data_IF_763961169643
#
_entry.id   IF_763961169643
#
_cell.length_a   1.000
_cell.length_b   1.000
_cell.length_c   1.000
_cell.angle_alpha   90.00
_cell.angle_beta   90.00
_cell.angle_gamma   90.00
#
_symmetry.space_group_name_H-M   'P 1'
#
loop_
_entity.id
_entity.type
_entity.pdbx_description
1 polymer ?
#
# COMPACT_ATOMS: atom_id res chain seq x y z
N UNK A 1 -20.44 -19.32 12.72
CA UNK A 1 -18.89 -19.19 11.65
C UNK A 1 -18.48 -20.94 11.88
N UNK A 2 -18.56 -21.61 11.01
CA UNK A 2 -17.84 -22.93 11.38
C UNK A 2 -16.30 -22.82 12.30
N UNK A 3 -15.31 -21.90 11.80
CA UNK A 3 -14.24 -21.44 12.30
C UNK A 3 -14.67 -20.51 13.20
N UNK A 4 -15.38 -19.86 14.11
CA UNK A 4 -15.79 -19.63 15.60
C UNK A 4 -16.98 -20.21 16.00
N UNK A 5 -17.84 -21.04 16.52
CA UNK A 5 -18.07 -21.72 17.36
C UNK A 5 -18.61 -20.79 18.51
N UNK A 6 -19.73 -21.12 19.04
CA UNK A 6 -20.34 -20.27 20.14
C UNK A 6 -20.32 -18.50 20.12
N UNK A 7 -19.46 -18.31 18.76
CA UNK A 7 -19.28 -16.67 18.68
C UNK A 7 -20.37 -16.05 17.77
N UNK A 8 -21.33 -14.72 17.44
CA UNK A 8 -22.09 -14.15 17.26
C UNK A 8 -20.92 -13.19 16.59
N UNK A 9 -20.65 -13.40 15.29
CA UNK A 9 -19.68 -12.35 13.79
C UNK A 9 -21.43 -11.25 13.76
N UNK A 10 -21.08 -9.55 13.56
CA UNK A 10 -21.54 -8.68 13.52
C UNK A 10 -20.96 -8.19 12.21
N UNK A 11 -21.04 -7.71 11.09
CA UNK A 11 -20.09 -7.06 9.91
C UNK A 11 -21.13 -5.52 10.49
N UNK A 12 -20.42 -4.87 10.90
CA UNK A 12 -20.66 -3.28 10.58
C UNK A 12 -20.14 -2.26 9.53
N UNK A 13 -20.90 -1.19 8.64
CA UNK A 13 -20.54 -0.37 7.72
C UNK A 13 -20.26 1.26 8.63
N UNK A 14 -19.24 1.93 8.26
CA UNK A 14 -18.72 3.60 9.09
C UNK A 14 -18.23 4.03 7.52
N UNK A 15 -19.41 4.96 7.08
CA UNK A 15 -19.05 5.39 5.56
C UNK A 15 -17.78 6.48 6.04
N UNK A 16 -18.44 7.40 7.48
CA UNK A 16 -17.10 8.09 7.51
C UNK A 16 -15.30 7.49 7.27
N UNK A 17 -15.56 6.74 8.16
CA UNK A 17 -14.28 5.50 8.20
C UNK A 17 -13.61 5.35 6.79
N UNK A 18 -14.71 4.97 6.09
CA UNK A 18 -14.29 4.76 4.23
C UNK A 18 -13.63 5.97 3.43
N UNK A 19 -14.65 7.10 4.22
CA UNK A 19 -13.62 8.22 3.65
C UNK A 19 -12.30 8.60 3.80
N UNK A 20 -12.39 8.77 5.30
CA UNK A 20 -10.89 8.69 5.72
C UNK A 20 -10.07 8.24 5.47
N UNK A 21 -10.40 6.53 5.40
CA UNK A 21 -9.35 5.58 4.70
C UNK A 21 -8.89 5.88 3.36
N UNK A 22 -9.64 6.19 2.35
CA UNK A 22 -9.83 6.41 0.80
C UNK A 22 -8.78 7.53 0.87
N UNK A 23 -9.11 8.40 1.48
CA UNK A 23 -8.14 9.87 1.41
C UNK A 23 -6.85 9.72 2.01
N UNK A 24 -6.57 9.44 2.88
CA UNK A 24 -5.38 8.70 3.81
C UNK A 24 -5.09 7.84 2.65
N UNK A 25 -4.56 6.92 1.72
CA UNK A 25 -4.85 6.24 1.35
C UNK A 25 -3.91 6.83 0.11
N UNK A 26 -5.11 7.68 -0.39
CA UNK A 26 -4.39 8.32 -1.72
C UNK A 26 -3.43 9.38 -1.68
N UNK A 27 -3.27 9.49 -0.35
CA UNK A 27 -2.50 10.88 0.12
C UNK A 27 -0.89 10.15 -0.07
N UNK A 28 -1.03 8.80 1.10
CA UNK A 28 0.38 8.29 0.66
C UNK A 28 1.04 7.25 -0.28
N UNK A 29 0.08 7.20 -1.19
CA UNK A 29 0.28 6.95 -2.69
C UNK A 29 0.52 7.78 -3.53
N UNK A 30 0.04 8.72 -3.79
CA UNK A 30 0.85 10.02 -4.08
C UNK A 30 2.43 10.36 -3.77
N UNK A 31 2.31 10.50 -2.27
CA UNK A 31 3.70 10.99 -1.93
C UNK A 31 4.82 9.83 -1.98
N UNK A 32 4.16 8.27 -1.88
CA UNK A 32 5.11 7.74 -2.33
C UNK A 32 5.83 7.79 -3.50
N UNK A 33 4.80 7.68 -4.24
CA UNK A 33 4.64 7.53 -6.37
C UNK A 33 5.50 9.16 -6.30
N UNK A 34 5.57 9.98 -5.94
CA UNK A 34 6.50 11.70 -6.18
C UNK A 34 7.77 11.08 -5.51
N UNK A 35 7.97 10.30 -4.48
CA UNK A 35 9.35 9.82 -3.96
C UNK A 35 10.11 9.00 -4.98
N UNK A 36 9.10 7.77 -5.45
CA UNK A 36 10.08 6.86 -6.48
C UNK A 36 10.40 7.71 -7.53
N UNK A 37 9.88 8.32 -8.69
CA UNK A 37 9.69 9.29 -9.22
C UNK A 37 11.49 9.95 -9.22
N UNK A 38 11.41 10.67 -8.51
CA UNK A 38 12.83 11.06 -8.12
C UNK A 38 13.43 10.27 -8.01
N UNK A 39 13.47 9.41 -7.73
CA UNK A 39 14.85 7.78 -7.55
C UNK A 39 14.75 7.61 -9.22
N UNK A 40 14.23 7.58 -9.92
CA UNK A 40 13.76 6.99 -11.27
C UNK A 40 14.64 8.02 -12.45
N UNK A 41 14.28 9.34 -11.98
CA UNK A 41 14.77 10.37 -12.71
C UNK A 41 16.51 10.50 -12.46
N UNK A 42 17.00 10.24 -11.27
CA UNK A 42 18.35 10.02 -10.71
C UNK A 42 18.90 9.02 -11.42
N UNK A 43 18.10 7.87 -11.71
CA UNK A 43 18.58 6.82 -12.46
C UNK A 43 18.86 6.85 -13.65
N UNK A 44 17.78 7.95 -14.65
CA UNK A 44 17.59 8.03 -15.76
C UNK A 44 18.85 8.97 -16.05
N UNK A 45 19.16 10.26 -15.21
CA UNK A 45 20.17 10.87 -15.21
C UNK A 45 21.50 10.31 -15.19
N UNK A 46 22.20 8.96 -14.62
CA UNK A 46 22.98 8.36 -14.60
C UNK A 46 23.55 8.71 -13.04
N UNK A 47 22.77 9.68 -12.02
CA UNK A 47 23.72 9.96 -11.09
C UNK A 47 22.84 8.68 -9.63
N UNK A 48 22.62 7.82 -10.34
CA UNK A 48 22.43 6.66 -9.13
C UNK A 48 22.21 5.56 -10.11
N UNK A 49 23.16 4.53 -9.65
CA UNK A 49 23.07 3.27 -10.33
C UNK A 49 23.38 2.09 -9.56
N UNK A 50 23.26 1.02 -9.83
CA UNK A 50 23.75 -0.76 -9.35
C UNK A 50 22.38 -0.60 -8.63
N UNK A 51 22.21 -2.26 -8.62
CA UNK A 51 20.98 -2.60 -7.79
C UNK A 51 20.51 -2.51 -6.90
N UNK A 52 21.78 -2.92 -5.55
CA UNK A 52 22.06 -2.66 -4.64
C UNK A 52 21.68 -1.04 -4.20
N UNK A 53 22.51 0.03 -4.50
CA UNK A 53 21.80 1.34 -4.17
C UNK A 53 20.65 1.79 -4.33
N UNK A 54 20.29 1.39 -5.79
CA UNK A 54 18.73 2.01 -6.05
C UNK A 54 17.38 1.05 -4.82
N UNK A 55 17.89 0.28 -4.80
CA UNK A 55 16.82 -1.01 -3.74
C UNK A 55 16.87 -0.50 -2.37
N UNK A 56 18.15 -0.08 -1.97
CA UNK A 56 18.31 0.80 -0.07
C UNK A 56 17.24 2.04 -0.24
N UNK A 57 17.52 2.80 -1.99
CA UNK A 57 16.79 4.05 -1.74
C UNK A 57 15.15 3.70 -1.78
N UNK A 58 14.63 2.35 -2.59
CA UNK A 58 13.65 2.52 -2.60
C UNK A 58 12.58 1.95 -1.41
N UNK A 59 13.91 1.30 -0.60
CA UNK A 59 13.51 0.70 0.76
C UNK A 59 13.45 1.57 2.05
N UNK A 60 14.00 2.75 1.91
CA UNK A 60 14.07 3.91 2.79
C UNK A 60 12.93 4.56 2.44
N UNK A 61 11.98 4.61 0.80
CA UNK A 61 10.67 5.15 0.69
C UNK A 61 9.72 4.24 1.62
N UNK A 62 10.05 3.15 1.28
CA UNK A 62 8.75 1.78 1.65
C UNK A 62 8.49 1.56 3.52
N UNK A 63 10.07 2.46 4.47
CA UNK A 63 10.33 1.96 5.20
C UNK A 63 9.45 3.26 5.85
N UNK A 64 9.54 4.39 5.06
CA UNK A 64 8.71 5.72 5.60
C UNK A 64 7.37 6.15 5.07
N UNK A 65 6.67 5.06 4.26
CA UNK A 65 5.31 5.36 4.02
C UNK A 65 4.23 4.18 4.27
N UNK A 66 4.94 3.21 4.29
CA UNK A 66 4.84 1.63 4.46
C UNK A 66 3.63 1.14 3.41
N UNK A 67 3.94 1.26 2.09
CA UNK A 67 3.45 1.45 0.75
C UNK A 67 3.34 0.23 0.12
N UNK A 68 4.61 -0.64 0.64
CA UNK A 68 5.15 -1.32 -0.30
C UNK A 68 3.98 -2.47 -0.93
N UNK A 69 3.07 -2.61 -0.37
CA UNK A 69 2.12 -3.95 -1.19
C UNK A 69 1.12 -3.29 -1.99
N UNK A 70 1.40 -1.85 -2.25
CA UNK A 70 0.51 -1.66 -3.60
C UNK A 70 1.37 -0.84 -4.72
N UNK A 71 2.63 -1.02 -4.81
CA UNK A 71 3.50 -1.20 -5.34
C UNK A 71 4.20 -2.61 -6.36
N UNK A 72 4.49 -2.33 -7.08
CA UNK A 72 5.32 -3.49 -7.84
C UNK A 72 6.85 -2.36 -8.73
N UNK A 73 7.96 -2.99 -8.46
CA UNK A 73 9.08 -2.22 -9.14
C UNK A 73 10.25 -3.14 -9.64
N UNK A 74 10.92 -2.89 -10.60
CA UNK A 74 11.60 -3.82 -11.57
C UNK A 74 13.11 -3.04 -11.43
N UNK A 75 14.01 -3.05 -10.69
CA UNK A 75 15.50 -2.24 -10.54
C UNK A 75 16.49 -3.50 -11.35
N UNK A 76 17.22 -2.53 -12.03
CA UNK A 76 18.78 -2.86 -12.73
C UNK A 76 19.31 -2.01 -12.36
N UNK A 77 20.62 -2.19 -12.91
CA UNK A 77 22.17 -1.23 -12.35
C UNK A 77 21.94 -0.21 -13.35
N UNK A 78 21.01 0.03 -14.21
CA UNK A 78 20.94 1.60 -14.80
C UNK A 78 19.59 2.04 -15.45
N UNK A 79 18.68 0.93 -14.61
CA UNK A 79 17.10 1.43 -15.00
C UNK A 79 15.97 0.64 -13.66
N UNK A 80 15.04 1.72 -13.97
CA UNK A 80 14.45 1.61 -12.27
C UNK A 80 12.67 1.78 -12.80
N UNK A 81 11.70 1.35 -12.94
CA UNK A 81 10.44 1.44 -13.02
C UNK A 81 9.49 0.61 -12.11
N UNK A 82 8.00 1.68 -11.57
CA UNK A 82 7.62 0.90 -10.53
C UNK A 82 5.86 0.96 -11.26
N UNK A 83 4.89 0.71 -11.02
CA UNK A 83 3.22 0.41 -11.18
C UNK A 83 2.68 0.12 -9.96
N UNK A 84 1.20 1.08 -9.76
CA UNK A 84 0.50 0.66 -8.61
C UNK A 84 0.28 -0.81 -9.08
N UNK A 85 -0.80 -1.69 -8.15
CA UNK A 85 -1.13 -2.69 -7.92
C UNK A 85 -3.34 -2.07 -8.09
N UNK A 86 -3.23 -1.72 -8.98
CA UNK A 86 -4.51 -1.53 -9.06
C UNK A 86 -5.90 -2.25 -8.59
N UNK A 87 -5.72 -3.14 -9.18
CA UNK A 87 -6.54 -4.26 -8.58
C UNK A 87 -6.52 -4.70 -7.01
N UNK A 88 -5.31 -4.82 -6.48
CA UNK A 88 -4.94 -4.67 -4.99
C UNK A 88 -5.99 -3.47 -4.04
N UNK A 89 -5.82 -2.45 -5.08
CA UNK A 89 -6.50 -0.72 -4.06
C UNK A 89 -7.13 -1.40 -4.16
N UNK A 90 -8.33 -1.37 -5.00
CA UNK A 90 -9.42 -1.51 -5.49
C UNK A 90 -10.21 -2.33 -4.33
N UNK A 91 -9.47 -3.48 -4.66
CA UNK A 91 -10.22 -4.78 -3.20
C UNK A 91 -10.01 -4.40 -1.92
N UNK A 92 -8.84 -3.83 -1.77
CA UNK A 92 -8.63 -3.16 -0.27
C UNK A 92 -9.51 -2.07 -0.27
N UNK A 93 -10.15 -1.36 -0.67
CA UNK A 93 -11.23 0.06 -1.13
C UNK A 93 -12.72 -0.59 -0.84
N UNK A 94 -12.99 -1.51 -1.14
CA UNK A 94 -13.86 -2.39 -0.92
C UNK A 94 -14.38 -2.89 0.36
N UNK A 95 -13.03 -2.75 1.24
CA UNK A 95 -13.66 -3.32 2.60
C UNK A 95 -13.33 -2.06 3.67
N UNK A 96 -13.02 -1.24 2.57
CA UNK A 96 -12.82 0.25 3.99
C UNK A 96 -14.17 0.33 4.66
N UNK A 97 -14.19 0.79 6.05
CA UNK A 97 -15.08 1.49 6.52
C UNK A 97 -15.74 -0.15 6.99
N UNK A 98 -15.38 -1.19 6.27
CA UNK A 98 -16.12 -2.67 7.26
C UNK A 98 -15.40 -3.09 8.57
N UNK A 99 -16.45 -3.37 9.51
CA UNK A 99 -15.44 -3.91 10.75
C UNK A 99 -16.44 -5.13 11.32
N UNK A 100 -15.71 -5.94 12.09
CA UNK A 100 -16.44 -7.28 12.50
C UNK A 100 -16.64 -7.05 14.07
N UNK A 101 -17.44 -7.02 14.82
CA UNK A 101 -18.07 -6.77 16.04
C UNK A 101 -18.01 -8.63 16.26
N UNK A 102 -17.35 -8.96 17.31
CA UNK A 102 -17.68 -10.73 17.62
C UNK A 102 -17.87 -10.47 19.00
N UNK A 103 -19.17 -11.38 19.33
CA UNK A 103 -19.37 -11.31 20.82
C UNK A 103 -19.95 -12.84 20.61
N UNK A 104 -19.75 -13.43 22.26
CA UNK A 104 -20.21 -14.73 22.64
C UNK A 104 -21.63 -15.03 22.69
N UNK A 105 -22.16 -16.23 22.33
CA UNK A 105 -23.55 -16.19 22.10
C UNK A 105 -23.88 -16.99 23.44
N UNK A 106 -24.75 -16.41 24.97
CA UNK A 106 -25.16 -17.07 26.13
C UNK A 106 -25.60 -18.45 26.09
#
# INVERSE_FOLDING_TARGET
HPDYPGERLVACRNPELMRLRRHKREALLQATEESLQKIQARVAAGRLRGRDQIGLKVGQIMDRYQMAKHFTWDIHDTSFSFTRKTADIAAEAALDGIYIIRTSVP
#
